data_IF_773076787000
#
_entry.id   IF_773076787000
#
_cell.length_a   1.000
_cell.length_b   1.000
_cell.length_c   1.000
_cell.angle_alpha   90.00
_cell.angle_beta   90.00
_cell.angle_gamma   90.00
#
_symmetry.space_group_name_H-M   'P 1'
#
loop_
_entity.id
_entity.type
_entity.pdbx_description
1 polymer ?
#
# COMPACT_ATOMS: atom_id res chain seq x y z
N UNK A 1 -38.63 66.92 16.63
CA UNK A 1 -38.77 65.80 16.16
C UNK A 1 -37.88 64.94 16.42
N UNK A 2 -37.83 64.24 17.22
CA UNK A 2 -36.47 62.91 17.09
C UNK A 2 -36.67 62.21 16.10
N UNK A 3 -35.56 62.13 15.17
CA UNK A 3 -35.57 61.47 14.11
C UNK A 3 -34.36 59.96 14.43
N UNK A 4 -34.27 58.99 13.57
CA UNK A 4 -33.81 57.82 13.85
C UNK A 4 -32.44 58.50 13.80
N UNK A 5 -31.22 57.68 14.27
CA UNK A 5 -29.72 57.82 13.75
C UNK A 5 -29.54 56.94 11.92
N UNK A 6 -28.72 57.68 11.36
CA UNK A 6 -29.19 57.08 9.34
C UNK A 6 -28.02 55.69 9.82
N UNK A 7 -28.29 54.91 8.94
CA UNK A 7 -27.54 53.84 8.76
C UNK A 7 -25.68 53.69 8.34
N UNK A 8 -25.14 53.02 8.79
CA UNK A 8 -24.00 53.21 9.23
C UNK A 8 -23.17 54.38 10.11
N UNK A 9 -24.14 54.59 11.31
CA UNK A 9 -23.64 55.68 12.09
C UNK A 9 -24.65 55.17 13.32
N UNK A 10 -24.16 55.31 14.64
CA UNK A 10 -24.57 55.15 15.83
C UNK A 10 -24.98 55.98 16.56
N UNK A 11 -25.88 56.64 17.48
CA UNK A 11 -26.11 58.15 18.28
C UNK A 11 -26.31 57.30 19.34
N UNK A 12 -25.14 57.68 20.68
CA UNK A 12 -25.33 57.60 22.11
C UNK A 12 -26.24 58.36 22.51
N UNK A 13 -26.97 58.62 23.55
CA UNK A 13 -27.62 59.66 24.40
C UNK A 13 -27.53 60.86 23.60
N UNK A 14 -28.05 62.04 23.41
CA UNK A 14 -28.14 63.36 23.42
C UNK A 14 -27.81 63.97 22.07
N UNK A 15 -27.26 63.01 21.23
CA UNK A 15 -26.79 63.35 19.69
C UNK A 15 -27.74 64.66 18.90
N UNK A 16 -27.40 65.23 18.38
CA UNK A 16 -28.49 66.60 18.59
C UNK A 16 -28.87 66.09 16.22
N UNK A 17 -28.10 65.13 15.40
CA UNK A 17 -28.12 64.77 14.20
C UNK A 17 -27.69 63.82 14.14
N UNK A 18 -28.37 63.13 12.93
CA UNK A 18 -28.03 61.72 12.34
C UNK A 18 -27.79 61.29 11.58
N UNK A 19 -26.29 61.49 11.16
CA UNK A 19 -25.43 61.52 10.00
C UNK A 19 -24.10 61.85 10.40
N UNK A 20 -23.58 62.14 11.83
CA UNK A 20 -22.39 62.27 12.38
C UNK A 20 -21.68 63.61 11.48
N UNK A 21 -22.36 64.68 11.01
CA UNK A 21 -21.83 66.11 10.88
C UNK A 21 -21.96 67.23 12.05
N UNK A 22 -21.81 66.87 13.00
CA UNK A 22 -21.96 67.40 14.09
C UNK A 22 -20.80 67.35 14.96
N UNK A 23 -20.27 69.05 14.53
CA UNK A 23 -18.94 69.15 15.33
C UNK A 23 -19.15 69.29 17.25
N UNK A 24 -20.25 69.02 17.39
CA UNK A 24 -20.58 68.87 18.81
C UNK A 24 -20.86 67.59 20.15
N UNK A 25 -20.73 66.92 18.60
CA UNK A 25 -21.15 65.43 18.90
C UNK A 25 -20.94 64.08 18.63
N UNK A 26 -21.72 63.07 19.36
CA UNK A 26 -21.70 62.14 19.63
C UNK A 26 -22.20 61.08 19.01
N UNK A 27 -22.58 61.58 17.79
CA UNK A 27 -22.75 60.69 16.58
C UNK A 27 -21.17 60.00 15.90
N UNK A 28 -21.28 58.45 15.79
CA UNK A 28 -19.97 57.76 15.64
C UNK A 28 -20.21 57.11 14.24
N UNK A 29 -19.22 57.27 13.39
CA UNK A 29 -19.51 55.40 12.50
C UNK A 29 -19.06 54.49 12.99
N UNK A 30 -19.79 53.44 12.19
CA UNK A 30 -19.23 52.38 12.72
C UNK A 30 -18.36 51.85 12.33
N UNK A 31 -17.51 51.19 13.09
CA UNK A 31 -16.03 50.93 12.65
C UNK A 31 -15.88 49.60 12.23
N UNK A 32 -15.13 49.08 11.67
CA UNK A 32 -14.74 48.13 10.56
C UNK A 32 -15.04 46.55 11.74
N UNK A 33 -15.84 45.66 11.09
CA UNK A 33 -16.13 44.49 12.03
C UNK A 33 -17.68 44.71 12.75
N UNK A 34 -18.12 45.99 12.75
CA UNK A 34 -19.17 45.98 13.21
C UNK A 34 -20.04 46.96 11.85
N UNK A 35 -21.88 46.86 12.59
CA UNK A 35 -23.06 47.13 11.84
C UNK A 35 -23.56 47.72 12.51
N UNK A 36 -24.17 49.21 12.33
CA UNK A 36 -24.86 49.51 12.67
C UNK A 36 -26.80 49.83 11.90
N UNK A 37 -27.07 49.34 11.57
CA UNK A 37 -28.76 49.46 11.05
C UNK A 37 -29.19 50.47 11.19
N UNK A 38 -30.38 51.66 10.71
CA UNK A 38 -31.13 52.38 11.31
C UNK A 38 -31.11 52.78 12.51
N UNK A 39 -31.67 53.25 13.24
CA UNK A 39 -31.52 53.57 14.89
C UNK A 39 -30.57 53.25 15.65
N UNK A 40 -29.51 52.78 15.30
CA UNK A 40 -28.47 52.16 16.61
C UNK A 40 -28.14 53.14 17.29
N UNK A 41 -28.29 52.91 18.49
CA UNK A 41 -27.59 53.52 19.96
C UNK A 41 -26.17 52.97 19.84
N UNK A 42 -25.61 52.42 19.67
CA UNK A 42 -24.22 51.90 19.90
C UNK A 42 -24.18 51.17 18.38
N UNK A 43 -22.89 50.62 18.30
CA UNK A 43 -22.23 49.83 17.53
C UNK A 43 -22.27 48.46 17.70
N UNK A 44 -23.04 47.55 16.58
CA UNK A 44 -22.87 46.48 16.99
C UNK A 44 -22.10 45.58 16.46
N UNK A 45 -20.71 44.70 17.34
CA UNK A 45 -19.90 43.77 16.50
C UNK A 45 -20.66 42.48 15.87
N UNK A 46 -20.17 42.70 14.51
CA UNK A 46 -20.77 40.89 13.96
C UNK A 46 -20.37 39.86 14.45
N UNK A 47 -20.57 38.79 15.07
CA UNK A 47 -20.94 37.60 15.92
C UNK A 47 -20.35 36.77 14.67
N UNK A 48 -19.28 35.79 15.53
CA UNK A 48 -18.57 34.77 14.52
C UNK A 48 -19.96 33.86 13.65
N UNK A 49 -19.70 33.46 12.72
CA UNK A 49 -19.70 33.57 11.33
C UNK A 49 -19.87 34.58 10.34
N UNK A 50 -20.03 35.49 10.90
CA UNK A 50 -20.21 36.67 10.16
C UNK A 50 -18.97 37.86 10.12
N UNK A 51 -18.71 38.59 9.60
CA UNK A 51 -17.83 39.89 8.94
C UNK A 51 -18.39 41.18 8.23
N UNK A 52 -17.55 42.29 8.66
CA UNK A 52 -17.92 43.51 8.19
C UNK A 52 -16.57 44.02 7.75
N UNK A 53 -16.27 44.67 6.30
CA UNK A 53 -15.10 44.77 5.97
C UNK A 53 -14.78 46.16 5.59
N UNK A 54 -15.59 46.65 5.85
CA UNK A 54 -15.69 48.64 6.29
C UNK A 54 -16.11 49.01 7.35
N UNK A 55 -15.68 50.32 7.36
CA UNK A 55 -16.59 51.45 8.19
C UNK A 55 -17.86 51.64 7.13
N UNK A 56 -18.99 52.64 8.18
CA UNK A 56 -20.39 52.70 8.31
C UNK A 56 -20.95 51.15 7.38
N UNK A 57 -20.49 50.46 7.81
CA UNK A 57 -21.60 49.02 7.99
C UNK A 57 -22.98 49.21 8.43
N UNK A 58 -23.50 48.80 7.38
CA UNK A 58 -25.44 48.74 8.44
C UNK A 58 -25.93 47.24 8.38
N UNK A 59 -25.00 46.07 7.78
CA UNK A 59 -25.18 44.63 8.32
C UNK A 59 -23.92 44.24 8.12
N UNK A 60 -23.49 42.77 8.99
CA UNK A 60 -22.86 42.04 8.76
C UNK A 60 -23.36 40.91 7.59
N UNK A 61 -21.54 40.02 7.00
CA UNK A 61 -22.24 39.78 5.74
C UNK A 61 -21.29 38.07 6.17
N UNK A 62 -22.29 37.59 5.95
CA UNK A 62 -22.06 35.68 6.07
C UNK A 62 -20.79 35.35 6.03
N UNK A 63 -19.88 34.71 6.81
CA UNK A 63 -18.44 34.16 5.91
C UNK A 63 -18.64 33.86 5.26
N UNK A 64 -17.90 33.96 3.64
CA UNK A 64 -17.84 33.11 2.28
C UNK A 64 -17.52 31.50 2.99
N UNK A 65 -18.01 30.95 1.96
CA UNK A 65 -18.16 29.57 1.79
C UNK A 65 -16.61 29.39 1.58
N UNK A 66 -15.59 28.19 2.21
CA UNK A 66 -14.14 28.00 2.26
C UNK A 66 -13.25 28.82 3.20
N UNK A 67 -13.94 29.88 3.87
CA UNK A 67 -13.87 30.69 4.84
C UNK A 67 -14.31 30.50 5.78
N UNK A 68 -13.83 31.16 6.97
CA UNK A 68 -13.96 30.93 8.96
C UNK A 68 -13.91 32.61 9.01
N UNK A 69 -15.07 32.80 10.28
CA UNK A 69 -14.57 33.52 10.54
C UNK A 69 -14.87 33.15 12.69
N UNK A 70 -14.07 33.15 13.31
CA UNK A 70 -13.60 32.39 14.21
C UNK A 70 -14.35 33.15 15.53
N UNK A 71 -13.98 34.74 15.79
CA UNK A 71 -14.18 35.72 16.38
C UNK A 71 -15.32 37.24 16.45
N UNK A 72 -15.51 37.34 17.03
CA UNK A 72 -16.50 38.56 16.79
C UNK A 72 -16.11 40.25 16.36
N UNK A 73 -16.66 40.71 15.91
CA UNK A 73 -15.83 41.71 15.58
C UNK A 73 -15.04 41.91 14.05
N UNK A 74 -15.08 40.74 13.63
CA UNK A 74 -14.17 40.34 12.32
C UNK A 74 -14.42 41.72 11.56
N UNK A 75 -13.64 42.20 10.37
CA UNK A 75 -13.09 43.18 9.19
C UNK A 75 -12.80 42.31 8.37
N UNK A 76 -12.00 40.93 8.36
CA UNK A 76 -11.26 40.05 7.52
C UNK A 76 -11.78 38.69 7.39
N UNK A 77 -12.44 37.95 6.86
CA UNK A 77 -12.45 36.71 7.16
C UNK A 77 -10.52 35.37 6.71
N UNK A 78 -10.74 34.51 7.53
CA UNK A 78 -9.46 33.85 7.60
C UNK A 78 -10.06 32.65 6.29
N UNK A 79 -9.28 32.04 5.36
CA UNK A 79 -8.97 30.86 4.73
C UNK A 79 -9.62 29.83 5.80
N UNK A 80 -10.39 28.55 5.38
CA UNK A 80 -10.68 27.55 6.00
C UNK A 80 -9.23 26.77 6.37
N UNK A 81 -9.18 25.99 7.33
CA UNK A 81 -8.13 25.22 7.71
C UNK A 81 -7.76 23.68 6.49
N UNK A 82 -6.50 23.22 6.76
CA UNK A 82 -6.57 22.17 5.56
C UNK A 82 -7.26 20.71 6.39
N UNK A 83 -7.66 19.92 6.31
CA UNK A 83 -8.01 19.04 7.04
C UNK A 83 -9.79 18.93 7.15
N UNK A 84 -9.90 20.53 6.95
CA UNK A 84 -11.32 20.97 7.72
C UNK A 84 -12.08 21.62 6.02
N UNK A 85 -13.16 21.82 6.27
CA UNK A 85 -14.60 22.51 5.37
C UNK A 85 -15.35 23.31 6.17
N UNK A 86 -15.73 24.26 5.59
CA UNK A 86 -16.25 25.62 5.99
C UNK A 86 -16.97 25.70 5.01
N UNK A 87 -18.70 25.88 5.73
CA UNK A 87 -19.45 26.16 4.96
C UNK A 87 -19.97 27.83 4.83
N UNK A 88 -21.06 28.30 4.06
CA UNK A 88 -21.31 29.88 4.54
C UNK A 88 -21.71 29.84 6.07
N UNK A 89 -21.25 31.06 6.66
CA UNK A 89 -21.59 31.66 7.73
C UNK A 89 -21.02 30.42 9.39
N UNK A 90 -19.90 29.70 8.42
CA UNK A 90 -18.78 28.84 9.29
C UNK A 90 -18.26 30.03 10.58
N UNK A 91 -18.51 30.04 11.75
CA UNK A 91 -17.68 30.28 12.82
C UNK A 91 -16.27 29.13 13.15
N UNK A 92 -16.91 27.60 13.19
CA UNK A 92 -16.17 26.83 14.17
C UNK A 92 -15.71 25.88 12.39
N UNK A 93 -14.53 25.70 12.05
CA UNK A 93 -14.58 24.55 10.77
C UNK A 93 -15.03 23.27 11.20
N UNK A 94 -15.37 22.63 10.24
CA UNK A 94 -16.01 21.03 10.61
C UNK A 94 -14.76 20.15 9.84
N UNK A 95 -14.55 19.15 10.82
CA UNK A 95 -13.49 18.12 10.57
C UNK A 95 -13.57 17.36 9.05
N UNK A 96 -13.12 16.83 8.12
CA UNK A 96 -13.01 15.82 6.83
C UNK A 96 -13.00 14.82 8.05
N UNK A 97 -14.06 13.84 7.64
CA UNK A 97 -14.15 12.57 8.66
C UNK A 97 -12.90 11.86 8.21
N UNK A 98 -12.94 10.57 8.82
CA UNK A 98 -12.34 9.56 8.59
C UNK A 98 -11.96 8.42 7.45
N UNK A 99 -10.77 8.34 7.06
CA UNK A 99 -10.71 7.73 5.65
C UNK A 99 -10.80 9.49 4.46
N UNK A 100 -10.87 10.51 4.70
CA UNK A 100 -10.89 11.73 4.08
C UNK A 100 -9.96 12.57 4.46
N UNK A 101 -9.56 13.07 3.13
CA UNK A 101 -8.23 14.21 3.80
C UNK A 101 -8.47 15.51 2.92
N UNK A 102 -8.63 16.99 3.47
CA UNK A 102 -8.53 17.90 2.34
C UNK A 102 -6.65 18.83 2.25
N UNK A 103 -6.54 19.14 1.18
CA UNK A 103 -5.04 20.42 1.14
C UNK A 103 -5.17 21.07 0.22
N UNK A 104 -4.75 22.01 0.45
CA UNK A 104 -4.30 23.21 -0.58
C UNK A 104 -3.92 22.67 -1.84
N UNK A 105 -3.26 21.74 -2.26
CA UNK A 105 -2.70 21.26 -2.90
C UNK A 105 -3.66 20.91 -4.44
N UNK A 106 -4.74 19.70 -3.93
CA UNK A 106 -5.76 19.37 -4.31
C UNK A 106 -6.82 19.61 -4.86
N UNK A 107 -7.57 20.82 -3.92
CA UNK A 107 -9.12 21.46 -4.21
C UNK A 107 -8.74 22.30 -5.58
N UNK A 108 -7.33 22.67 -5.64
CA UNK A 108 -7.41 23.98 -6.97
C UNK A 108 -7.59 23.45 -8.38
N UNK A 109 -7.47 21.92 -8.89
CA UNK A 109 -7.09 21.16 -10.07
C UNK A 109 -8.87 20.92 -10.67
N UNK A 110 -9.88 21.32 -10.03
CA UNK A 110 -10.99 20.77 -10.51
C UNK A 110 -12.46 21.80 -9.98
N UNK A 111 -12.10 23.13 -9.82
CA UNK A 111 -13.58 24.12 -9.90
C UNK A 111 -13.63 25.20 -10.75
N UNK A 112 -14.19 25.08 -11.70
CA UNK A 112 -14.86 25.71 -11.97
C UNK A 112 -15.82 26.87 -11.91
N UNK A 113 -15.04 27.88 -12.17
CA UNK A 113 -15.50 29.16 -11.49
C UNK A 113 -14.63 30.39 -11.62
N UNK A 114 -14.74 31.68 -12.53
CA UNK A 114 -13.92 33.02 -12.36
C UNK A 114 -13.93 33.65 -11.07
N UNK A 115 -13.20 32.86 -10.27
CA UNK A 115 -12.98 33.51 -8.96
C UNK A 115 -11.72 34.32 -8.80
N UNK A 116 -11.50 35.57 -8.27
CA UNK A 116 -11.06 36.78 -8.33
C UNK A 116 -9.36 36.12 -8.25
N UNK A 117 -8.39 36.63 -8.85
CA UNK A 117 -7.09 36.27 -8.28
C UNK A 117 -6.63 36.00 -7.15
N UNK A 118 -7.18 36.56 -6.21
CA UNK A 118 -6.47 36.38 -4.70
C UNK A 118 -7.47 35.76 -3.27
N UNK A 119 -8.49 34.98 -4.64
CA UNK A 119 -9.59 34.31 -3.61
C UNK A 119 -8.87 32.81 -3.45
N UNK A 120 -8.51 32.68 -1.96
CA UNK A 120 -7.77 30.89 -2.05
C UNK A 120 -8.88 30.64 -1.08
N UNK A 121 -9.81 30.34 -1.37
CA UNK A 121 -10.85 29.43 -0.25
C UNK A 121 -10.38 27.88 -0.01
N UNK A 122 -10.71 27.54 1.25
CA UNK A 122 -10.49 26.44 1.86
C UNK A 122 -11.33 25.39 1.20
N UNK A 123 -11.62 23.76 1.40
CA UNK A 123 -13.01 23.39 1.12
C UNK A 123 -13.84 24.06 1.60
N UNK A 124 -14.73 24.02 0.92
CA UNK A 124 -16.22 24.85 1.25
C UNK A 124 -17.37 23.77 1.63
N UNK A 125 -17.48 22.28 1.32
CA UNK A 125 -18.72 21.57 1.96
C UNK A 125 -17.72 20.16 2.48
N UNK A 126 -18.26 19.54 2.88
CA UNK A 126 -17.99 18.08 3.11
C UNK A 126 -17.66 17.08 2.02
N UNK A 127 -18.08 17.74 0.70
CA UNK A 127 -18.04 16.66 -0.21
C UNK A 127 -16.56 16.91 -1.02
N UNK A 128 -16.24 18.16 -0.70
CA UNK A 128 -14.90 18.26 -1.46
C UNK A 128 -13.59 17.84 0.11
N UNK A 129 -14.15 17.04 0.56
CA UNK A 129 -12.95 16.18 1.77
C UNK A 129 -12.74 15.16 0.48
N UNK A 130 -11.60 15.00 0.14
CA UNK A 130 -10.86 14.15 -1.15
C UNK A 130 -11.55 12.71 -0.28
N UNK A 131 -11.53 11.32 -1.19
CA UNK A 131 -11.47 9.80 -0.39
C UNK A 131 -9.74 9.96 -0.36
N UNK A 132 -9.74 8.93 0.71
CA UNK A 132 -7.93 8.45 0.26
C UNK A 132 -7.63 7.79 -0.59
N UNK A 133 -6.64 8.45 -0.99
CA UNK A 133 -5.82 7.46 -2.36
C UNK A 133 -5.46 6.42 -1.92
N UNK A 134 -5.23 5.68 -3.09
CA UNK A 134 -5.26 3.93 -2.70
C UNK A 134 -3.87 4.13 -2.89
N UNK A 135 -3.48 2.43 -1.57
CA UNK A 135 -2.04 3.04 -1.28
C UNK A 135 -1.72 3.59 -0.06
N UNK A 136 -2.72 4.08 -0.20
CA UNK A 136 -2.99 5.07 1.70
C UNK A 136 -3.80 5.16 2.06
N UNK A 137 -3.55 5.84 3.90
CA UNK A 137 -4.60 5.46 4.75
C UNK A 137 -4.84 7.32 5.04
N UNK A 138 -6.19 7.29 6.07
CA UNK A 138 -6.44 8.81 6.52
C UNK A 138 -7.02 8.13 7.57
N UNK A 139 -6.21 7.63 9.15
CA UNK A 139 -6.72 6.99 9.99
C UNK A 139 -7.16 8.11 11.27
N UNK A 140 -7.13 9.60 11.06
CA UNK A 140 -7.71 10.48 11.86
C UNK A 140 -8.89 11.20 10.76
N UNK A 141 -9.73 12.01 11.44
CA UNK A 141 -10.39 13.30 11.10
C UNK A 141 -9.32 14.42 10.82
N UNK A 142 -9.97 15.28 10.09
CA UNK A 142 -9.01 16.19 9.63
C UNK A 142 -7.46 16.08 9.16
N UNK A 143 -7.38 15.09 8.63
CA UNK A 143 -6.35 14.28 8.10
C UNK A 143 -6.05 15.64 6.77
N UNK A 144 -4.51 15.95 6.73
CA UNK A 144 -4.23 17.06 5.60
C UNK A 144 -3.30 15.58 4.43
N UNK A 145 -2.46 15.18 5.07
CA UNK A 145 -1.63 14.29 4.50
C UNK A 145 -1.90 12.42 4.45
N UNK A 146 -2.29 12.14 4.05
CA UNK A 146 -2.73 10.83 3.57
C UNK A 146 -1.57 9.71 4.03
N UNK A 147 -1.51 8.86 5.22
CA UNK A 147 -0.10 7.83 5.14
C UNK A 147 -0.39 6.83 4.07
N UNK A 148 0.92 6.52 4.19
CA UNK A 148 1.36 5.18 3.17
C UNK A 148 0.61 4.00 4.40
N UNK A 149 -0.11 3.39 3.09
CA UNK A 149 -0.64 1.58 3.81
C UNK A 149 0.52 0.66 4.93
N UNK A 150 -0.04 0.47 5.62
CA UNK A 150 1.20 -0.30 6.39
C UNK A 150 1.81 -1.84 6.13
N UNK A 151 2.42 -1.90 6.03
CA UNK A 151 3.41 -2.96 5.24
C UNK A 151 2.45 -4.88 5.95
N UNK A 152 2.06 -5.50 4.53
CA UNK A 152 1.36 -6.61 5.25
C UNK A 152 -0.22 -6.37 4.63
N UNK A 153 -0.25 -5.48 3.85
CA UNK A 153 -1.72 -4.94 3.58
C UNK A 153 -1.79 -3.99 2.76
N UNK A 154 -3.53 -3.70 1.86
CA UNK A 154 -3.37 -3.13 0.67
C UNK A 154 -4.44 -2.44 1.22
N UNK A 155 -4.51 -0.84 1.05
CA UNK A 155 -5.40 0.20 0.94
C UNK A 155 -5.97 0.25 -0.56
N UNK A 156 -7.35 0.23 -0.71
CA UNK A 156 -8.22 0.35 -2.03
C UNK A 156 -8.27 1.82 -2.10
N UNK A 157 -8.05 2.59 -0.98
CA UNK A 157 -8.33 3.91 -1.27
C UNK A 157 -10.19 3.85 0.31
N UNK A 158 -10.28 5.21 0.62
CA UNK A 158 -10.69 5.64 1.50
C UNK A 158 -11.02 4.97 2.79
N UNK A 159 -9.78 4.14 3.37
CA UNK A 159 -9.76 3.80 4.61
C UNK A 159 -8.82 4.51 5.43
N UNK A 160 -9.23 4.08 7.12
CA UNK A 160 -9.15 4.83 8.27
C UNK A 160 -8.07 4.21 8.86
N UNK A 161 -7.99 2.50 8.72
CA UNK A 161 -7.43 1.71 9.01
C UNK A 161 -6.86 0.70 8.23
N UNK A 162 -5.98 0.06 8.19
CA UNK A 162 -5.33 -1.08 7.33
C UNK A 162 -6.09 -2.23 8.10
N UNK A 163 -6.52 -3.33 7.19
CA UNK A 163 -7.49 -4.27 7.65
C UNK A 163 -8.84 -4.11 7.96
N UNK A 164 -9.38 -2.94 7.89
CA UNK A 164 -10.80 -2.63 8.07
C UNK A 164 -11.47 -1.77 6.75
N UNK A 165 -12.66 -2.72 6.58
CA UNK A 165 -13.08 -1.79 5.48
C UNK A 165 -14.50 -0.62 6.10
N UNK A 166 -14.42 0.55 5.33
CA UNK A 166 -14.94 1.84 6.30
C UNK A 166 -16.60 1.33 5.69
N UNK A 167 -16.51 0.49 4.45
CA UNK A 167 -17.67 -0.10 3.80
C UNK A 167 -18.35 -1.41 3.80
N UNK A 168 -18.24 -1.59 5.01
CA UNK A 168 -19.57 -2.78 5.51
C UNK A 168 -19.70 -3.94 4.64
N UNK A 169 -18.44 -4.43 4.38
CA UNK A 169 -18.51 -5.70 3.35
C UNK A 169 -17.06 -6.22 3.55
N UNK A 170 -16.69 -7.07 4.22
CA UNK A 170 -15.92 -8.39 4.22
C UNK A 170 -14.43 -8.33 3.26
N UNK A 171 -13.92 -7.73 3.24
CA UNK A 171 -12.96 -7.39 2.77
C UNK A 171 -11.56 -7.24 3.23
N UNK A 172 -11.21 -8.27 3.93
CA UNK A 172 -9.83 -8.23 4.45
C UNK A 172 -8.57 -7.67 4.10
N UNK A 173 -8.23 -6.89 3.87
CA UNK A 173 -7.14 -5.67 3.09
C UNK A 173 -6.05 -6.52 3.63
N UNK A 174 -5.70 -7.46 4.29
CA UNK A 174 -4.25 -8.46 4.54
C UNK A 174 -4.02 -8.99 2.98
N UNK A 175 -2.76 -9.02 2.83
CA UNK A 175 -2.33 -9.80 1.94
C UNK A 175 -2.41 -11.04 1.95
N UNK A 176 -3.38 -11.81 0.68
CA UNK A 176 -3.23 -12.98 0.80
C UNK A 176 -1.91 -13.97 0.47
N UNK A 177 -2.03 -15.10 1.11
CA UNK A 177 -0.97 -16.08 0.60
C UNK A 177 -0.06 -15.89 -0.85
N UNK A 178 0.87 -16.10 -1.08
CA UNK A 178 1.02 -16.28 -2.76
C UNK A 178 1.48 -14.83 -3.07
N UNK A 179 0.89 -14.04 -2.67
CA UNK A 179 1.77 -12.47 -2.82
C UNK A 179 2.24 -11.43 -1.65
N UNK A 180 2.83 -10.46 -1.74
CA UNK A 180 3.62 -9.27 -1.43
C UNK A 180 2.85 -8.02 -1.25
N UNK A 181 2.78 -7.47 0.43
CA UNK A 181 2.39 -5.99 0.42
C UNK A 181 3.27 -5.16 1.18
N UNK A 182 4.20 -5.06 0.08
CA UNK A 182 5.27 -3.87 0.69
C UNK A 182 4.44 -2.26 1.14
N UNK A 183 4.92 -1.38 2.01
CA UNK A 183 4.51 -0.28 2.53
C UNK A 183 3.97 0.46 1.13
N UNK A 184 2.47 1.00 1.66
CA UNK A 184 1.89 1.89 -0.02
C UNK A 184 1.26 1.10 -0.67
N UNK A 185 0.99 -0.45 -0.40
CA UNK A 185 0.01 -1.21 -1.70
C UNK A 185 -1.32 -0.89 -1.60
N UNK A 186 -1.38 -0.73 -2.81
CA UNK A 186 -3.03 -0.28 -3.30
C UNK A 186 -3.88 -1.12 -3.57
N UNK A 187 -3.40 -2.37 -3.77
CA UNK A 187 -4.58 -3.88 -4.16
C UNK A 187 -3.59 -5.32 -3.88
N UNK A 188 -4.38 -6.09 -2.86
CA UNK A 188 -3.73 -6.92 -2.29
C UNK A 188 -3.50 -8.03 -3.62
N UNK A 189 -3.65 -8.38 -4.82
CA UNK A 189 -3.02 -9.31 -5.97
C UNK A 189 -2.37 -8.68 -7.04
N UNK A 190 -2.21 -7.24 -6.69
CA UNK A 190 -1.07 -6.24 -7.89
C UNK A 190 0.42 -7.15 -7.50
N UNK A 191 0.85 -7.53 -6.73
CA UNK A 191 2.08 -8.10 -6.32
C UNK A 191 2.52 -9.58 -5.81
N UNK A 192 2.02 -10.78 -7.15
CA UNK A 192 2.12 -11.73 -7.02
C UNK A 192 3.86 -12.46 -6.73
N UNK A 193 4.24 -13.09 -5.70
CA UNK A 193 5.21 -13.91 -5.24
C UNK A 193 5.95 -14.33 -7.24
N UNK A 194 7.07 -13.40 -7.30
CA UNK A 194 7.74 -14.57 -8.97
C UNK A 194 8.17 -15.59 -8.78
N UNK A 195 8.49 -16.19 -10.03
CA UNK A 195 9.11 -17.42 -10.18
C UNK A 195 10.37 -17.48 -9.39
N UNK A 196 10.38 -19.13 -9.17
CA UNK A 196 11.12 -19.27 -7.97
C UNK A 196 10.73 -18.92 -6.27
N UNK A 197 9.98 -18.62 -6.33
CA UNK A 197 9.37 -17.35 -5.03
C UNK A 197 8.07 -17.93 -4.44
N UNK A 198 7.71 -18.00 -3.20
CA UNK A 198 6.31 -18.45 -2.39
C UNK A 198 6.46 -17.67 -1.18
N UNK A 199 4.98 -17.62 -0.93
CA UNK A 199 4.41 -17.59 -0.02
C UNK A 199 3.24 -18.04 0.91
N UNK A 200 3.64 -18.85 2.00
CA UNK A 200 2.53 -19.72 2.39
C UNK A 200 1.85 -18.63 3.15
N UNK A 201 2.14 -17.60 4.30
CA UNK A 201 1.36 -17.20 4.74
C UNK A 201 0.56 -15.86 4.31
N UNK A 202 -0.40 -15.19 4.75
CA UNK A 202 -0.97 -14.16 4.94
C UNK A 202 -0.41 -12.76 4.97
N UNK A 203 -0.57 -11.77 5.01
CA UNK A 203 0.07 -10.38 5.57
C UNK A 203 1.34 -10.13 5.15
N UNK A 204 2.07 -10.82 4.12
CA UNK A 204 3.48 -10.56 4.30
C UNK A 204 3.86 -9.74 3.57
N UNK A 205 5.22 -9.00 3.57
CA UNK A 205 5.99 -8.06 2.93
C UNK A 205 6.80 -8.54 1.66
N UNK A 206 7.30 -9.43 1.68
CA UNK A 206 8.09 -10.15 0.56
C UNK A 206 7.88 -12.02 0.45
N UNK A 207 8.42 -11.71 -0.82
CA UNK A 207 8.09 -13.96 -0.98
C UNK A 207 9.23 -14.80 -0.64
N UNK A 208 9.25 -15.63 0.01
CA UNK A 208 10.49 -16.36 0.13
C UNK A 208 10.95 -17.33 -0.94
N UNK A 209 12.47 -17.82 -0.85
CA UNK A 209 12.99 -18.71 -2.10
C UNK A 209 12.25 -20.02 -2.32
N UNK A 210 12.00 -20.54 -2.83
CA UNK A 210 11.32 -21.91 -3.18
C UNK A 210 12.16 -22.99 -2.49
N UNK A 211 11.44 -23.62 -1.51
CA UNK A 211 12.28 -24.86 -0.87
C UNK A 211 13.19 -25.35 -1.72
N UNK A 212 14.52 -25.99 -1.31
CA UNK A 212 15.28 -27.17 -2.28
C UNK A 212 14.07 -28.60 -2.42
N UNK A 213 14.53 -29.43 -3.33
CA UNK A 213 13.25 -30.37 -3.52
C UNK A 213 12.14 -30.12 -4.40
N UNK A 214 11.62 -28.79 -4.40
CA UNK A 214 10.60 -28.03 -5.06
C UNK A 214 11.07 -27.34 -6.23
N UNK A 215 10.06 -26.82 -7.11
CA UNK A 215 10.21 -25.79 -8.21
C UNK A 215 8.60 -25.35 -8.24
N UNK A 216 8.90 -23.70 -7.87
CA UNK A 216 8.14 -22.76 -8.09
C UNK A 216 8.17 -22.01 -9.55
N UNK A 217 7.32 -22.63 -10.19
CA UNK A 217 7.17 -22.42 -12.11
C UNK A 217 6.00 -21.23 -12.21
N UNK A 218 5.11 -20.92 -11.19
CA UNK A 218 3.99 -20.14 -11.44
C UNK A 218 4.20 -19.06 -10.50
N UNK A 219 3.40 -17.62 -11.04
CA UNK A 219 3.00 -16.87 -10.17
C UNK A 219 2.31 -17.00 -8.87
N UNK A 220 2.87 -16.09 -7.64
CA UNK A 220 1.98 -16.63 -6.42
C UNK A 220 1.86 -18.13 -6.01
N UNK A 221 2.47 -18.45 -5.87
CA UNK A 221 2.54 -19.97 -5.12
C UNK A 221 2.55 -19.59 -3.78
N UNK A 222 1.57 -20.69 -3.33
CA UNK A 222 1.23 -20.39 -1.89
C UNK A 222 1.32 -21.68 -1.23
N UNK A 223 1.11 -22.83 -1.66
CA UNK A 223 1.03 -24.10 -1.29
C UNK A 223 2.53 -25.11 -1.65
N UNK A 224 2.47 -25.84 -0.99
CA UNK A 224 3.52 -26.90 -1.00
C UNK A 224 2.87 -28.34 -2.05
N UNK A 225 3.72 -29.38 -2.46
CA UNK A 225 2.55 -30.63 -3.14
C UNK A 225 1.52 -30.70 -2.75
N UNK A 226 2.10 -31.01 -1.60
CA UNK A 226 0.65 -32.35 -0.80
C UNK A 226 -0.38 -31.21 0.12
N UNK A 227 -0.77 -30.25 -0.13
CA UNK A 227 -1.59 -29.31 0.91
C UNK A 227 -2.37 -29.77 -0.04
N UNK A 228 -3.84 -29.51 1.28
CA UNK A 228 -4.87 -29.51 0.57
C UNK A 228 -5.63 -27.74 -0.20
N UNK A 229 -6.13 -27.68 -0.39
CA UNK A 229 -6.49 -26.19 -0.95
C UNK A 229 -6.69 -26.27 -2.32
N UNK A 230 -8.05 -25.63 -2.62
CA UNK A 230 -8.33 -25.66 -4.33
C UNK A 230 -8.03 -24.33 -4.97
N UNK A 231 -8.00 -23.39 -4.15
CA UNK A 231 -7.80 -22.17 -4.77
C UNK A 231 -5.96 -21.48 -5.44
N UNK A 232 -5.26 -22.39 -4.65
CA UNK A 232 -4.15 -21.13 -5.20
C UNK A 232 -3.32 -21.77 -5.78
N UNK A 233 -2.07 -21.56 -6.36
CA UNK A 233 -0.92 -22.69 -7.21
C UNK A 233 -0.20 -22.92 -6.33
N UNK A 234 0.08 -24.31 -6.42
CA UNK A 234 0.93 -25.23 -5.80
C UNK A 234 2.25 -24.88 -6.43
N UNK A 235 3.48 -25.20 -5.48
CA UNK A 235 4.78 -25.93 -6.30
C UNK A 235 4.73 -27.00 -6.34
N UNK A 236 5.48 -27.81 -7.72
CA UNK A 236 5.61 -28.73 -8.01
C UNK A 236 6.99 -29.57 -7.13
N UNK A 237 6.94 -30.78 -6.87
CA UNK A 237 8.00 -31.41 -6.47
C UNK A 237 9.14 -31.58 -7.76
N UNK A 238 10.36 -31.38 -7.38
CA UNK A 238 11.48 -32.16 -8.24
C UNK A 238 11.09 -33.66 -8.52
N UNK A 239 11.19 -33.67 -9.99
CA UNK A 239 11.31 -34.65 -10.81
C UNK A 239 12.71 -35.88 -10.36
N UNK A 240 12.15 -36.87 -11.20
CA UNK A 240 12.96 -38.18 -9.87
C UNK A 240 14.16 -37.59 -11.16
N UNK A 241 15.46 -38.40 -10.80
CA UNK A 241 16.34 -38.24 -12.04
C UNK A 241 17.09 -36.49 -12.00
N UNK A 242 16.43 -35.70 -11.49
CA UNK A 242 17.42 -34.50 -11.12
C UNK A 242 17.06 -34.27 -9.86
N UNK A 243 17.81 -33.32 -9.45
CA UNK A 243 17.92 -32.40 -7.87
C UNK A 243 17.99 -30.80 -8.21
N UNK A 244 17.06 -30.28 -7.36
CA UNK A 244 16.68 -28.77 -7.26
C UNK A 244 16.92 -28.37 -5.68
N UNK A 245 17.64 -27.02 -6.41
CA UNK A 245 18.37 -26.23 -5.11
C UNK A 245 17.34 -25.18 -4.45
N UNK A 246 17.64 -24.59 -3.80
CA UNK A 246 16.33 -23.91 -3.32
C UNK A 246 16.41 -22.58 -4.02
N UNK A 247 14.98 -22.07 -4.69
CA UNK A 247 14.67 -20.76 -5.85
C UNK A 247 14.41 -21.71 -7.13
N UNK A 248 14.59 -23.08 -7.54
CA UNK A 248 14.26 -23.17 -8.38
C UNK A 248 12.79 -22.91 -9.56
N UNK A 249 12.65 -22.96 -10.47
CA UNK A 249 12.12 -21.88 -10.89
C UNK A 249 10.96 -22.78 -12.84
N UNK A 250 11.90 -23.48 -12.93
CA UNK A 250 11.61 -24.17 -14.26
C UNK A 250 11.67 -25.23 -14.49
N UNK A 251 10.58 -25.92 -14.94
CA UNK A 251 9.98 -27.17 -15.05
C UNK A 251 11.32 -27.80 -16.15
N UNK A 252 11.66 -29.22 -15.72
CA UNK A 252 12.56 -29.48 -16.61
C UNK A 252 12.01 -29.68 -17.87
N UNK A 253 12.52 -29.81 -18.79
CA UNK A 253 11.71 -30.05 -20.66
C UNK A 253 12.08 -32.03 -20.34
N UNK A 254 10.76 -32.86 -20.49
CA UNK A 254 10.99 -33.83 -20.91
C UNK A 254 11.32 -34.11 -22.37
N UNK A 255 11.27 -33.31 -23.10
CA UNK A 255 11.59 -33.27 -24.49
C UNK A 255 12.78 -32.42 -24.84
N UNK A 256 13.91 -32.46 -24.94
CA UNK A 256 15.43 -31.43 -25.35
C UNK A 256 14.59 -30.95 -26.67
N UNK A 257 13.84 -30.93 -27.14
CA UNK A 257 13.51 -30.10 -28.44
C UNK A 257 12.39 -29.03 -27.90
N UNK A 258 11.79 -29.13 -26.55
CA UNK A 258 11.14 -27.66 -26.38
C UNK A 258 12.52 -26.78 -25.46
N UNK A 259 13.23 -26.28 -25.73
CA UNK A 259 14.20 -25.54 -25.61
C UNK A 259 13.55 -24.09 -25.34
N UNK A 260 12.90 -23.68 -24.48
CA UNK A 260 12.16 -22.45 -24.16
C UNK A 260 13.31 -21.48 -24.45
N UNK A 261 12.47 -20.11 -25.58
CA UNK A 261 13.45 -18.97 -25.87
C UNK A 261 13.86 -18.52 -24.77
N UNK A 262 14.84 -18.55 -25.04
CA UNK A 262 16.16 -17.42 -23.54
C UNK A 262 15.55 -16.01 -23.64
N UNK A 263 14.73 -15.52 -24.86
CA UNK A 263 14.27 -14.20 -24.44
C UNK A 263 13.16 -14.03 -23.56
N UNK A 264 12.21 -15.35 -23.17
CA UNK A 264 11.21 -15.67 -22.85
C UNK A 264 11.04 -15.43 -20.99
N UNK A 265 12.30 -15.78 -20.61
CA UNK A 265 12.97 -15.45 -19.07
C UNK A 265 12.78 -14.59 -18.30
N UNK A 266 12.14 -14.31 -17.23
CA UNK A 266 11.97 -13.52 -16.39
C UNK A 266 13.62 -13.47 -15.57
N UNK A 267 14.06 -12.35 -15.69
CA UNK A 267 15.88 -11.94 -15.40
C UNK A 267 16.04 -12.51 -13.90
N UNK A 268 14.87 -13.17 -13.11
CA UNK A 268 15.44 -13.24 -12.11
C UNK A 268 14.92 -14.95 -11.95
N UNK A 269 14.69 -15.42 -12.88
CA UNK A 269 14.34 -17.40 -12.38
C UNK A 269 15.88 -17.81 -13.21
N UNK A 270 16.60 -18.53 -12.01
CA UNK A 270 17.61 -18.81 -11.84
C UNK A 270 17.42 -20.63 -12.08
N UNK A 271 18.14 -20.93 -13.19
CA UNK A 271 18.23 -22.79 -13.57
C UNK A 271 18.62 -23.26 -11.88
N UNK A 272 18.18 -23.69 -11.42
CA UNK A 272 18.42 -24.63 -10.08
C UNK A 272 18.08 -26.25 -10.15
N UNK A 273 17.87 -26.54 -11.20
CA UNK A 273 17.45 -27.92 -11.34
C UNK A 273 19.08 -28.47 -12.09
N UNK A 274 19.20 -29.82 -11.85
CA UNK A 274 20.39 -30.39 -12.08
C UNK A 274 20.41 -31.73 -12.48
N UNK A 275 20.47 -32.30 -13.70
CA UNK A 275 20.72 -33.77 -13.44
C UNK A 275 21.51 -34.55 -12.60
N UNK A 276 20.71 -35.90 -12.06
CA UNK A 276 21.98 -36.58 -11.59
C UNK A 276 22.92 -37.17 -12.34
N UNK A 277 24.44 -37.19 -12.05
CA UNK A 277 25.42 -37.31 -12.22
C UNK A 277 25.44 -38.68 -11.92
N UNK A 278 26.59 -39.28 -12.79
CA UNK A 278 26.95 -40.64 -12.32
C UNK A 278 27.66 -41.56 -10.82
N UNK A 279 27.13 -42.34 -10.48
CA UNK A 279 28.27 -42.35 -8.90
C UNK A 279 26.51 -42.44 -7.96
N UNK A 280 25.74 -41.37 -8.52
CA UNK A 280 24.61 -40.39 -7.71
C UNK A 280 23.13 -41.29 -8.11
N UNK A 281 22.17 -41.49 -7.03
CA UNK A 281 21.27 -41.37 -7.57
C UNK A 281 20.10 -40.11 -7.02
N UNK A 282 18.87 -40.06 -7.63
CA UNK A 282 18.04 -39.00 -7.10
C UNK A 282 16.47 -39.53 -7.82
N UNK A 283 15.76 -39.67 -6.76
CA UNK A 283 14.62 -40.01 -6.33
C UNK A 283 13.52 -38.59 -6.20
N UNK A 284 12.18 -38.46 -6.65
CA UNK A 284 11.51 -37.69 -6.46
C UNK A 284 11.62 -36.82 -5.21
N UNK A 285 12.34 -35.31 -5.55
CA UNK A 285 11.99 -34.26 -4.42
C UNK A 285 13.45 -34.29 -4.18
N UNK A 286 14.20 -34.40 -4.77
CA UNK A 286 15.51 -34.63 -4.64
C UNK A 286 16.29 -32.86 -4.16
N UNK A 287 16.64 -32.93 -3.28
CA UNK A 287 17.72 -31.40 -2.61
C UNK A 287 19.04 -31.27 -3.18
N UNK A 288 19.45 -33.01 -3.04
CA UNK A 288 21.32 -32.89 -4.10
C UNK A 288 20.75 -34.30 -3.64
N UNK A 289 21.73 -34.68 -5.00
CA UNK A 289 22.30 -36.10 -5.55
C UNK A 289 22.83 -36.90 -4.31
N UNK A 290 21.74 -37.75 -4.11
CA UNK A 290 22.41 -39.10 -3.15
C UNK A 290 23.57 -40.41 -3.57
N UNK A 291 24.17 -40.63 -2.71
CA UNK A 291 25.43 -41.23 -3.37
C UNK A 291 24.65 -43.03 -3.35
N UNK A 292 24.78 -43.60 -4.17
CA UNK A 292 24.98 -44.93 -4.33
C UNK A 292 25.66 -45.88 -3.19
N UNK A 293 24.67 -46.38 -1.98
CA UNK A 293 24.94 -47.60 -0.91
C UNK A 293 25.65 -48.70 -1.57
N UNK A 294 26.80 -49.15 -0.45
CA UNK A 294 27.23 -50.56 -0.89
C UNK A 294 26.48 -51.39 -1.33
N UNK A 295 27.09 -51.89 -1.72
CA UNK A 295 26.22 -53.31 -3.12
C UNK A 295 24.92 -52.85 -3.67
N UNK A 296 25.25 -51.15 -4.04
CA UNK A 296 24.82 -50.68 -5.58
C UNK A 296 25.65 -49.98 -5.87
N UNK A 297 25.28 -49.68 -7.60
CA UNK A 297 25.98 -48.57 -8.05
C UNK A 297 25.25 -47.94 -8.91
N UNK A 298 25.54 -46.76 -9.80
CA UNK A 298 25.23 -46.43 -10.48
C UNK A 298 26.46 -45.60 -11.80
N UNK A 299 26.46 -46.31 -13.18
CA UNK A 299 27.03 -46.39 -14.19
C UNK A 299 26.95 -45.23 -15.25
N UNK A 300 25.48 -44.39 -14.88
CA UNK A 300 24.87 -43.28 -16.18
C UNK A 300 24.11 -41.89 -15.12
N UNK A 301 24.43 -40.89 -15.73
CA UNK A 301 23.41 -39.72 -15.09
C UNK A 301 21.91 -40.08 -15.38
N UNK A 302 20.91 -39.26 -14.40
CA UNK A 302 19.79 -39.29 -14.76
C UNK A 302 19.05 -40.80 -14.00
N UNK A 303 19.71 -41.06 -12.64
CA UNK A 303 19.21 -42.39 -12.23
C UNK A 303 18.11 -41.66 -11.27
N UNK A 304 17.11 -42.72 -10.87
CA UNK A 304 16.05 -42.65 -9.84
C UNK A 304 16.79 -43.52 -8.22
N UNK A 305 17.07 -44.23 -9.03
CA UNK A 305 17.59 -45.41 -7.70
C UNK A 305 19.06 -46.43 -8.39
N UNK A 306 19.68 -46.77 -7.42
CA UNK A 306 21.14 -46.99 -8.03
C UNK A 306 21.11 -48.80 -8.09
N UNK A 307 21.81 -48.93 -9.03
CA UNK A 307 21.34 -50.71 -9.72
C UNK A 307 22.21 -51.81 -8.67
N UNK A 308 21.11 -52.71 -8.24
CA UNK A 308 22.27 -53.61 -7.00
C UNK A 308 23.43 -54.45 -8.04
N UNK A 309 24.20 -54.24 -7.34
CA UNK A 309 25.64 -55.10 -7.89
C UNK A 309 25.15 -56.46 -8.35
N UNK A 310 26.04 -57.27 -9.99
CA UNK A 310 25.79 -58.10 -10.35
C UNK A 310 26.67 -59.26 -9.49
N UNK A 311 25.74 -60.57 -9.96
CA UNK A 311 26.74 -61.87 -9.14
C UNK A 311 27.66 -61.77 -9.30
N UNK A 312 29.15 -62.42 -8.17
CA UNK A 312 30.13 -62.31 -8.64
C UNK A 312 31.01 -60.93 -8.98
N UNK A 313 30.64 -59.77 -8.27
CA UNK A 313 31.03 -58.53 -8.48
C UNK A 313 30.45 -57.79 -7.10
N UNK A 314 31.50 -56.88 -6.51
CA UNK A 314 31.14 -56.17 -5.05
C UNK A 314 31.33 -54.82 -5.83
N UNK A 315 30.50 -53.91 -5.13
CA UNK A 315 30.45 -52.46 -5.08
C UNK A 315 30.63 -51.96 -3.79
N UNK A 316 31.65 -51.38 -3.28
CA UNK A 316 31.87 -51.06 -2.03
C UNK A 316 31.39 -49.92 -1.48
N UNK A 317 30.67 -49.08 -1.86
CA UNK A 317 30.20 -48.30 -1.49
C UNK A 317 31.23 -47.06 -1.01
N UNK A 318 30.79 -45.92 -0.49
CA UNK A 318 31.44 -44.86 -0.31
C UNK A 318 32.18 -44.42 1.17
N UNK A 319 32.00 -45.77 1.74
CA UNK A 319 33.17 -45.73 3.15
C UNK A 319 34.24 -45.69 3.20
N UNK A 320 35.10 -45.67 2.06
CA UNK A 320 36.22 -45.74 2.35
C UNK A 320 37.27 -44.28 2.37
N UNK A 321 37.19 -43.15 2.86
CA UNK A 321 37.66 -41.90 3.12
C UNK A 321 38.58 -41.85 2.20
N UNK A 322 38.76 -42.31 0.92
CA UNK A 322 40.23 -42.13 -0.04
C UNK A 322 39.52 -41.97 -1.32
N UNK A 323 38.26 -41.80 -1.53
CA UNK A 323 37.66 -42.00 -3.32
C UNK A 323 36.22 -40.75 -3.21
N UNK A 324 36.18 -39.71 -1.96
CA UNK A 324 35.74 -39.09 -1.75
C UNK A 324 34.99 -38.20 -3.40
N UNK A 325 35.33 -38.35 -4.42
CA UNK A 325 34.97 -37.23 -5.55
C UNK A 325 34.56 -37.83 -6.33
N UNK A 326 34.30 -39.25 -6.78
CA UNK A 326 33.99 -40.33 -7.68
C UNK A 326 33.19 -41.62 -6.72
N UNK A 327 31.63 -41.03 -7.36
CA UNK A 327 30.79 -42.55 -7.31
C UNK A 327 31.29 -43.37 -8.26
N UNK A 328 30.96 -44.30 -8.13
CA UNK A 328 31.20 -45.16 -8.87
C UNK A 328 30.40 -45.23 -10.38
N UNK A 329 31.36 -44.99 -11.24
CA UNK A 329 30.71 -45.02 -12.74
C UNK A 329 30.78 -45.91 -13.60
N UNK A 330 32.05 -46.69 -12.87
CA UNK A 330 32.28 -48.15 -14.12
C UNK A 330 31.51 -49.67 -14.07
N UNK A 331 31.20 -50.22 -14.11
CA UNK A 331 30.90 -51.69 -13.89
C UNK A 331 32.58 -52.21 -13.87
N UNK A 332 32.83 -52.26 -15.00
CA UNK A 332 34.81 -52.59 -14.66
C UNK A 332 35.62 -52.65 -13.34
N UNK A 333 35.38 -51.44 -13.08
CA UNK A 333 36.17 -50.65 -11.93
C UNK A 333 35.79 -51.79 -10.17
N UNK A 334 34.86 -52.13 -10.28
CA UNK A 334 34.53 -53.33 -9.56
C UNK A 334 35.18 -54.49 -9.88
N UNK A 335 36.05 -54.97 -10.76
CA UNK A 335 36.77 -56.09 -11.35
C UNK A 335 37.63 -56.20 -10.50
N UNK A 336 39.12 -55.01 -10.92
CA UNK A 336 40.48 -54.91 -10.92
C UNK A 336 40.76 -54.75 -9.38
N UNK A 337 39.74 -54.86 -8.51
CA UNK A 337 40.50 -54.90 -6.81
C UNK A 337 40.51 -56.50 -5.90
N UNK A 338 40.03 -57.51 -6.40
CA UNK A 338 39.85 -58.95 -6.11
C UNK A 338 41.45 -59.64 -5.69
N UNK A 339 42.70 -58.78 -5.44
CA UNK A 339 43.63 -58.66 -5.24
C UNK A 339 43.67 -58.38 -3.07
N UNK A 340 42.68 -57.69 -3.11
CA UNK A 340 42.91 -56.76 -1.30
C UNK A 340 41.81 -58.12 -0.49
N UNK A 341 41.56 -58.68 -0.94
CA UNK A 341 41.00 -59.82 0.57
C UNK A 341 41.74 -61.01 0.75
N UNK A 342 42.35 -61.47 2.11
CA UNK A 342 42.82 -62.66 2.40
C UNK A 342 42.08 -64.39 2.24
#
# INVERSE_FOLDING_TARGET
MSGQCEPGFYCPGGSIRSNGQDSLAVIRSCEEGTACPRGSSNDNSCLQGSYQPGSNGTICYDCPPGQKCQTDGLDVYQKCDEGYFCDVGTAIPQTCNVGRFSNDTVIWVDRPGNWPANYSPGAMTSSECLSCPVGHLCPSSATTNPELCTPGFACLGSQSLAGTSDFGSDISTQCPAGFMCPTGTGSKFSLPCSLGKWQPNSGQIDCLECPAGNICDKLGISLRPNDVGETWEKMVTCPAKYFCYAGACKIVPTDKSLIPDPTSLEPNCKDRIFECRSGYFCPEGSQEPQECAAGTFSDRILLENCWPCDPGYYCPGNDTGLLALAGFTDYEECITDVNRFP
#
